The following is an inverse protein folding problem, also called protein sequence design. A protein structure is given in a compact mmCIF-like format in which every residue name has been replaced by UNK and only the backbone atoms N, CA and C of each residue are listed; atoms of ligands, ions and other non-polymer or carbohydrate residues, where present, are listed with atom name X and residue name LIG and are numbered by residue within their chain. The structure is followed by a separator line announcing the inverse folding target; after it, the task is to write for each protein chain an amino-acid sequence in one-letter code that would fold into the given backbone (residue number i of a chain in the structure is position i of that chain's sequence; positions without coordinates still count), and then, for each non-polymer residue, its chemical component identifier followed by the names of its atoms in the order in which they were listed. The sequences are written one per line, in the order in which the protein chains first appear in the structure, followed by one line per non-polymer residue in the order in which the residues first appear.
data_IF_244297048075
#
_entry.id   IF_244297048075
#
_cell.length_a   1.000
_cell.length_b   1.000
_cell.length_c   1.000
_cell.angle_alpha   90.00
_cell.angle_beta   90.00
_cell.angle_gamma   90.00
#
_symmetry.space_group_name_H-M   'P 1'
#
loop_
_entity.id
_entity.type
_entity.pdbx_description
1 polymer ?
#
# COMPACT_ATOMS: atom_id res chain seq x y z
N UNK A 1 19.90 22.64 9.28
CA UNK A 1 19.26 22.95 8.00
C UNK A 1 18.00 22.36 7.77
N UNK A 2 16.60 22.72 7.68
CA UNK A 2 15.71 21.90 6.88
C UNK A 2 15.87 22.45 5.53
N UNK A 3 15.65 21.55 5.11
CA UNK A 3 15.43 21.41 3.16
C UNK A 3 13.78 22.08 3.01
N UNK A 4 14.15 23.14 2.73
CA UNK A 4 12.68 24.21 2.29
C UNK A 4 11.92 23.14 1.44
N UNK A 5 10.55 22.64 1.76
CA UNK A 5 10.40 22.18 0.15
C UNK A 5 9.92 23.43 -0.62
N UNK A 6 10.39 23.56 -1.98
CA UNK A 6 10.18 24.37 -2.81
C UNK A 6 9.12 22.89 -3.73
N UNK A 7 8.00 23.37 -3.73
CA UNK A 7 6.49 22.24 -4.13
C UNK A 7 6.11 22.92 -5.74
N UNK A 8 7.39 23.32 -6.14
CA UNK A 8 7.14 24.42 -7.63
C UNK A 8 6.90 22.88 -8.57
N UNK A 9 6.79 21.88 -8.31
CA UNK A 9 6.62 20.58 -9.14
C UNK A 9 5.00 20.60 -8.95
N UNK A 10 4.20 21.49 -8.62
CA UNK A 10 2.49 21.46 -8.32
C UNK A 10 2.34 22.53 -8.67
N UNK A 11 1.30 23.41 -9.22
CA UNK A 11 0.48 24.36 -9.32
C UNK A 11 -0.50 24.82 -8.14
N UNK A 12 -0.96 23.30 -8.04
CA UNK A 12 -2.13 23.36 -6.98
C UNK A 12 -2.13 22.39 -6.24
N UNK A 13 -2.01 22.17 -4.98
CA UNK A 13 -1.82 21.72 -4.23
C UNK A 13 -2.40 21.54 -2.64
N UNK A 14 -2.83 20.57 -1.83
CA UNK A 14 -2.92 21.15 -0.27
C UNK A 14 -2.40 19.89 0.22
N UNK A 15 -1.33 20.37 1.61
CA UNK A 15 -0.73 19.55 2.71
C UNK A 15 -1.04 19.81 3.78
N UNK A 16 -1.15 18.85 4.59
CA UNK A 16 -1.28 19.01 6.08
C UNK A 16 -0.33 18.61 6.82
N UNK A 17 0.30 19.37 7.82
CA UNK A 17 1.46 18.75 8.79
C UNK A 17 0.65 18.28 9.93
N UNK A 18 0.61 17.54 10.48
CA UNK A 18 -0.65 17.16 11.79
C UNK A 18 0.21 16.79 12.91
N UNK A 19 1.74 17.00 13.05
CA UNK A 19 2.90 17.16 13.84
C UNK A 19 3.24 18.72 14.65
N UNK A 20 2.61 19.27 13.58
CA UNK A 20 2.76 20.62 14.30
C UNK A 20 0.76 21.50 15.10
N UNK A 21 -0.50 20.50 14.85
CA UNK A 21 -1.26 20.91 14.86
C UNK A 21 -1.30 21.30 16.56
N UNK A 22 -1.84 22.49 17.41
CA UNK A 22 -2.16 22.40 18.15
C UNK A 22 -3.74 22.00 18.59
N UNK A 23 -4.12 21.39 19.79
CA UNK A 23 -5.80 21.36 19.77
C UNK A 23 -6.68 22.15 19.29
N UNK A 24 -6.47 23.50 19.93
CA UNK A 24 -7.01 24.77 20.32
C UNK A 24 -7.17 24.98 18.94
N UNK A 25 -5.41 24.81 17.36
CA UNK A 25 -5.92 25.32 16.64
C UNK A 25 -6.84 24.37 15.45
N UNK A 26 -6.89 23.05 15.78
CA UNK A 26 -8.09 21.90 15.43
C UNK A 26 -9.26 22.36 15.42
N UNK A 27 -10.06 22.95 17.06
CA UNK A 27 -11.00 23.39 16.91
C UNK A 27 -11.13 24.78 16.69
N UNK A 28 -10.66 25.69 16.64
CA UNK A 28 -10.48 27.38 15.66
C UNK A 28 -10.71 26.43 13.78
N UNK A 29 -10.34 25.48 13.21
CA UNK A 29 -10.64 25.40 11.83
C UNK A 29 -11.77 24.96 11.35
N UNK A 30 -12.79 25.08 12.54
CA UNK A 30 -13.99 24.67 11.85
C UNK A 30 -14.93 25.65 12.42
N UNK A 31 -14.56 26.83 12.84
CA UNK A 31 -15.08 28.49 13.07
C UNK A 31 -14.80 29.55 12.03
N UNK A 32 -13.19 28.92 11.88
CA UNK A 32 -12.33 30.02 10.65
C UNK A 32 -12.55 29.30 9.14
N UNK A 33 -13.14 30.38 8.40
CA UNK A 33 -12.40 29.67 6.81
C UNK A 33 -11.36 29.81 6.06
N UNK A 34 -10.33 31.22 6.97
CA UNK A 34 -8.85 31.48 6.52
C UNK A 34 -8.32 29.91 6.85
N UNK A 35 -7.48 29.62 5.58
CA UNK A 35 -6.27 28.41 5.42
C UNK A 35 -4.89 29.53 5.74
N UNK A 36 -4.36 30.37 5.16
CA UNK A 36 -3.09 30.63 5.07
C UNK A 36 -2.53 31.21 6.82
N UNK A 37 -3.34 31.48 7.48
CA UNK A 37 -3.01 31.51 8.87
C UNK A 37 -2.29 30.32 9.57
N UNK A 38 -2.82 29.33 9.26
CA UNK A 38 -2.72 27.78 9.84
C UNK A 38 -1.30 27.24 9.41
N UNK A 39 0.20 27.01 10.42
CA UNK A 39 0.75 26.54 10.42
C UNK A 39 0.85 25.07 9.64
N UNK A 40 -0.35 24.44 9.99
CA UNK A 40 -0.29 23.03 9.32
C UNK A 40 -0.98 23.11 8.42
N UNK A 41 -1.20 23.78 7.65
CA UNK A 41 -2.26 23.54 6.37
C UNK A 41 -1.53 24.34 5.16
N UNK A 42 -0.72 23.95 4.69
CA UNK A 42 -0.02 24.73 3.35
C UNK A 42 -0.69 24.29 2.08
N UNK A 43 -0.97 25.39 1.44
CA UNK A 43 -2.48 25.31 0.89
C UNK A 43 -1.78 25.92 -0.60
N UNK A 44 -2.30 25.74 -2.13
CA UNK A 44 -2.14 27.04 -3.33
C UNK A 44 -4.03 27.83 -2.64
N UNK A 45 -4.51 27.11 -2.19
CA UNK A 45 -6.10 27.47 -2.17
C UNK A 45 -6.29 28.32 -0.88
N UNK A 46 -6.55 29.40 -0.71
CA UNK A 46 -6.55 30.53 -0.06
C UNK A 46 -7.38 31.03 1.01
N UNK A 47 -8.48 30.05 0.95
CA UNK A 47 -9.87 30.19 1.79
C UNK A 47 -10.59 28.67 1.46
N UNK A 48 -10.57 27.94 2.58
CA UNK A 48 -11.30 26.93 2.28
C UNK A 48 -12.87 27.40 2.85
N UNK A 49 -13.96 27.74 2.06
CA UNK A 49 -15.22 28.76 2.58
C UNK A 49 -16.12 27.43 3.11
N UNK A 50 -16.17 25.98 2.30
CA UNK A 50 -17.36 24.73 3.02
C UNK A 50 -17.04 24.31 4.18
N UNK A 51 -18.24 24.55 4.98
CA UNK A 51 -17.54 24.07 6.19
C UNK A 51 -17.15 22.34 6.35
N UNK A 52 -17.70 21.80 5.19
CA UNK A 52 -17.83 20.24 5.38
C UNK A 52 -16.84 19.71 5.04
N UNK A 53 -15.93 20.73 4.05
CA UNK A 53 -14.67 20.36 3.63
C UNK A 53 -13.62 20.53 5.16
N UNK A 54 -13.92 21.69 5.65
CA UNK A 54 -13.54 21.78 6.78
C UNK A 54 -13.26 20.63 8.05
N UNK A 55 -14.87 20.16 8.09
CA UNK A 55 -15.09 19.40 8.82
C UNK A 55 -14.82 17.85 8.29
N UNK A 56 -14.52 17.27 7.45
CA UNK A 56 -13.64 16.24 7.15
C UNK A 56 -12.16 16.43 7.01
N UNK A 57 -11.55 17.90 6.69
CA UNK A 57 -10.09 17.86 7.62
C UNK A 57 -10.12 17.81 9.27
N UNK A 58 -10.99 17.85 9.30
CA UNK A 58 -10.66 17.88 11.03
C UNK A 58 -11.18 16.42 11.84
N UNK A 59 -11.73 16.04 10.88
CA UNK A 59 -12.06 14.46 11.02
C UNK A 59 -10.69 13.63 10.45
N UNK A 60 -10.21 14.18 9.52
CA UNK A 60 -8.94 13.31 9.48
C UNK A 60 -7.40 13.14 9.98
N UNK A 61 -7.71 14.83 10.88
CA UNK A 61 -6.61 14.88 11.86
C UNK A 61 -6.76 14.43 13.21
N UNK A 62 -8.24 13.96 13.62
CA UNK A 62 -8.14 13.93 15.03
C UNK A 62 -8.51 12.08 14.18
N UNK A 63 -8.45 11.26 13.69
CA UNK A 63 -8.11 10.03 13.09
C UNK A 63 -7.35 9.63 13.05
N UNK A 64 -6.31 10.94 12.03
CA UNK A 64 -4.70 10.68 12.00
C UNK A 64 -3.55 10.45 13.74
N UNK A 65 -4.25 11.45 14.57
CA UNK A 65 -3.77 11.44 15.88
C UNK A 65 -3.98 10.46 16.77
N UNK A 66 -5.47 9.88 16.69
CA UNK A 66 -5.81 8.69 17.33
C UNK A 66 -4.77 7.82 16.95
N UNK A 67 -4.93 7.25 15.35
CA UNK A 67 -3.93 5.93 15.02
C UNK A 67 -2.59 6.17 15.43
N UNK A 68 -1.98 7.13 15.18
CA UNK A 68 -0.16 7.77 16.12
C UNK A 68 -0.59 7.41 17.79
N UNK A 69 -1.51 7.96 18.49
CA UNK A 69 -1.18 7.36 19.71
C UNK A 69 -1.94 6.04 19.98
N UNK A 70 -2.38 5.18 19.36
CA UNK A 70 -2.66 3.55 18.82
C UNK A 70 -1.39 2.83 18.37
N UNK A 71 -0.49 3.43 17.63
CA UNK A 71 0.64 2.73 16.64
C UNK A 71 1.23 1.88 17.33
N UNK A 72 1.62 1.98 18.56
CA UNK A 72 2.28 0.81 19.60
C UNK A 72 1.68 -0.08 19.86
N UNK A 73 0.43 -0.08 20.55
CA UNK A 73 -0.34 -0.61 20.79
C UNK A 73 -0.89 -2.07 19.83
N UNK A 74 -1.57 -1.09 18.45
CA UNK A 74 -1.95 -2.06 17.55
C UNK A 74 -1.14 -2.71 16.83
N UNK A 75 0.00 -2.26 17.07
CA UNK A 75 1.20 -3.45 16.21
C UNK A 75 1.44 -4.54 17.01
N UNK A 76 1.56 -3.85 18.67
CA UNK A 76 1.69 -5.33 19.43
C UNK A 76 0.63 -6.30 19.75
N UNK A 77 -0.26 -5.57 19.51
CA UNK A 77 -1.23 -6.83 19.20
C UNK A 77 -1.76 -7.56 17.93
N UNK A 78 -1.84 -7.06 16.52
CA UNK A 78 -1.69 -7.77 15.65
C UNK A 78 -0.44 -8.67 15.41
N UNK A 79 0.72 -8.27 16.02
CA UNK A 79 1.78 -9.39 16.35
C UNK A 79 1.54 -10.71 17.18
N UNK A 80 0.65 -10.26 18.10
CA UNK A 80 -0.16 -11.19 19.41
C UNK A 80 -1.08 -11.82 18.74
N UNK A 81 -2.11 -11.60 17.68
CA UNK A 81 -2.82 -12.27 17.28
C UNK A 81 -2.17 -12.91 15.65
N UNK A 82 -1.26 -12.41 14.55
CA UNK A 82 -0.81 -13.61 14.09
C UNK A 82 -0.59 -14.74 14.86
N UNK A 83 0.48 -14.12 15.85
CA UNK A 83 1.48 -15.55 16.06
C UNK A 83 0.32 -16.58 16.77
N UNK A 84 -0.72 -16.18 17.75
CA UNK A 84 -1.72 -16.68 18.28
C UNK A 84 -2.21 -18.05 16.94
N UNK A 85 -2.71 -16.99 16.08
CA UNK A 85 -3.38 -17.56 14.92
C UNK A 85 -2.72 -18.83 14.02
N UNK A 86 -1.32 -18.80 14.18
CA UNK A 86 -0.53 -19.42 13.68
C UNK A 86 -0.26 -20.85 14.21
N UNK A 87 0.29 -20.01 15.57
CA UNK A 87 0.21 -21.11 16.94
C UNK A 87 -0.79 -22.61 16.44
N UNK A 88 -2.11 -21.68 17.20
CA UNK A 88 -3.12 -22.33 16.86
C UNK A 88 -3.04 -23.51 15.98
N UNK A 89 -2.75 -23.12 14.27
CA UNK A 89 -3.31 -23.78 13.11
C UNK A 89 -2.65 -24.73 12.79
N UNK A 90 -1.07 -24.17 13.50
CA UNK A 90 0.54 -25.60 13.32
C UNK A 90 0.29 -26.74 14.28
N UNK A 91 -0.85 -26.42 15.37
CA UNK A 91 -0.94 -27.12 16.54
C UNK A 91 -2.29 -28.30 16.69
N UNK A 92 -2.86 -27.42 15.37
CA UNK A 92 -4.68 -28.50 14.90
C UNK A 92 -5.18 -27.76 15.80
N UNK A 93 -5.81 -27.98 16.84
CA UNK A 93 -7.32 -26.69 17.52
C UNK A 93 -6.35 -26.39 18.63
N UNK A 94 -7.66 -25.76 19.52
CA UNK A 94 -7.20 -25.10 21.09
C UNK A 94 -7.13 -25.95 21.92
N UNK A 95 -8.23 -27.05 21.66
CA UNK A 95 -8.00 -28.54 22.76
C UNK A 95 -6.53 -29.19 22.58
N UNK A 96 -6.02 -29.25 21.25
CA UNK A 96 -4.82 -30.04 21.27
C UNK A 96 -3.67 -28.85 21.61
N UNK A 97 -3.78 -27.87 21.45
CA UNK A 97 -3.03 -26.68 21.61
C UNK A 97 -2.50 -26.85 23.14
N UNK A 98 -3.50 -26.95 23.77
CA UNK A 98 -3.65 -26.89 25.18
C UNK A 98 -2.72 -28.72 26.09
N UNK A 99 -3.39 -29.61 25.61
CA UNK A 99 -2.53 -30.94 25.33
C UNK A 99 -1.08 -30.60 25.39
N UNK A 100 -0.96 -30.38 23.61
CA UNK A 100 0.37 -30.19 23.42
C UNK A 100 1.75 -29.35 24.32
N UNK A 101 0.74 -28.29 25.31
CA UNK A 101 1.28 -27.63 26.56
C UNK A 101 1.84 -28.45 27.34
N UNK A 102 0.62 -29.10 27.86
CA UNK A 102 0.39 -29.61 29.29
C UNK A 102 2.11 -31.03 28.63
N UNK A 103 2.14 -31.46 27.37
CA UNK A 103 3.08 -32.28 27.28
C UNK A 103 4.59 -32.10 26.57
N UNK A 104 4.33 -30.74 26.82
CA UNK A 104 5.87 -30.21 26.31
C UNK A 104 6.17 -30.21 25.06
N UNK A 105 5.36 -30.50 23.73
CA UNK A 105 4.99 -30.96 22.30
C UNK A 105 4.99 -29.73 21.71
N UNK A 106 4.50 -28.33 22.36
CA UNK A 106 4.23 -27.19 21.35
C UNK A 106 4.94 -27.23 20.50
N UNK A 107 4.54 -27.09 18.88
CA UNK A 107 5.54 -26.85 17.88
C UNK A 107 5.47 -25.49 17.76
N UNK A 108 6.41 -24.32 17.74
CA UNK A 108 6.74 -22.98 17.25
C UNK A 108 6.68 -22.43 15.69
N UNK A 109 5.52 -21.46 15.77
CA UNK A 109 4.96 -20.54 14.23
C UNK A 109 6.63 -20.07 13.72
N UNK A 110 7.16 -20.36 12.50
CA UNK A 110 8.16 -19.92 11.96
C UNK A 110 7.39 -18.77 11.17
N UNK A 111 8.08 -17.73 11.24
CA UNK A 111 7.62 -16.37 10.22
C UNK A 111 8.21 -16.36 9.21
N UNK A 112 9.16 -17.40 8.44
CA UNK A 112 9.90 -16.87 7.25
C UNK A 112 9.27 -18.72 6.87
N UNK A 113 8.28 -19.15 7.14
CA UNK A 113 7.86 -20.42 6.60
C UNK A 113 6.59 -20.74 5.95
N UNK A 114 6.73 -21.06 4.77
CA UNK A 114 5.33 -21.18 4.25
C UNK A 114 3.95 -21.49 5.12
N UNK A 115 4.32 -22.42 6.33
CA UNK A 115 3.13 -22.74 7.12
C UNK A 115 2.95 -20.85 8.24
N UNK A 116 3.24 -20.04 7.85
CA UNK A 116 3.01 -18.72 8.74
C UNK A 116 2.21 -17.69 7.56
N UNK A 117 0.84 -17.74 7.93
CA UNK A 117 -0.13 -16.66 7.43
C UNK A 117 -0.12 -15.33 8.16
N UNK A 118 -0.70 -14.05 7.25
CA UNK A 118 -0.70 -13.20 8.03
C UNK A 118 -2.11 -13.06 8.31
N UNK A 119 -2.69 -11.93 9.05
CA UNK A 119 -4.05 -12.06 10.07
C UNK A 119 -5.09 -11.83 8.47
N UNK A 120 -4.57 -11.36 7.14
CA UNK A 120 -5.59 -11.55 5.77
C UNK A 120 -5.25 -12.57 5.39
N UNK A 121 -5.18 -13.20 5.25
CA UNK A 121 -4.17 -15.20 4.64
C UNK A 121 -5.43 -16.00 5.84
N UNK A 122 -5.32 -15.53 7.22
CA UNK A 122 -6.23 -16.73 8.17
C UNK A 122 -8.04 -16.30 8.42
N UNK A 123 -7.73 -15.08 7.54
CA UNK A 123 -9.79 -14.49 7.14
C UNK A 123 -10.21 -16.03 5.70
N UNK A 124 -9.10 -15.21 4.92
CA UNK A 124 -9.31 -16.15 3.63
C UNK A 124 -8.27 -16.84 3.27
N UNK A 125 -8.26 -18.40 3.83
CA UNK A 125 -7.22 -19.31 3.24
C UNK A 125 -7.48 -19.87 1.56
N UNK A 126 -8.31 -19.18 1.14
CA UNK A 126 -8.14 -19.80 -0.47
C UNK A 126 -6.69 -19.69 -1.05
N UNK A 127 -6.58 -20.22 -1.63
CA UNK A 127 -5.19 -20.26 -2.41
C UNK A 127 -5.54 -20.69 -4.01
N UNK A 128 -6.02 -21.09 -4.83
CA UNK A 128 -6.36 -21.19 -5.70
C UNK A 128 -7.33 -20.99 -6.33
N UNK A 129 -7.09 -20.16 -7.84
CA UNK A 129 -8.07 -20.10 -8.71
C UNK A 129 -9.71 -20.77 -9.63
N UNK A 130 -10.34 -20.48 -9.21
CA UNK A 130 -11.05 -21.27 -10.06
C UNK A 130 -11.15 -21.95 -11.24
N UNK A 131 -11.22 -23.19 -10.99
CA UNK A 131 -11.09 -24.04 -12.41
C UNK A 131 -11.59 -23.44 -13.56
N UNK A 132 -12.92 -22.62 -13.23
CA UNK A 132 -13.69 -22.92 -14.88
C UNK A 132 -12.43 -21.25 -15.14
N UNK A 133 -11.95 -20.38 -14.68
CA UNK A 133 -10.85 -19.17 -14.52
C UNK A 133 -9.79 -19.70 -15.63
N UNK A 134 -9.61 -19.82 -16.97
CA UNK A 134 -8.47 -19.75 -17.58
C UNK A 134 -7.53 -18.67 -18.15
N UNK A 135 -6.05 -18.93 -18.27
CA UNK A 135 -4.93 -17.75 -18.70
C UNK A 135 -5.54 -17.62 -20.16
N UNK A 136 -6.37 -16.53 -20.61
CA UNK A 136 -6.84 -16.15 -21.87
C UNK A 136 -7.98 -15.86 -21.92
N UNK A 137 -8.89 -15.90 -20.50
CA UNK A 137 -10.70 -14.96 -20.07
C UNK A 137 -9.91 -13.84 -19.59
N UNK A 138 -9.26 -12.80 -20.52
CA UNK A 138 -8.42 -12.39 -20.11
C UNK A 138 -9.23 -11.14 -18.75
N UNK A 139 -10.45 -10.36 -19.01
CA UNK A 139 -10.94 -9.85 -17.82
C UNK A 139 -11.64 -10.53 -16.02
N UNK A 140 -11.46 -11.89 -16.84
CA UNK A 140 -11.91 -12.56 -15.45
C UNK A 140 -10.88 -13.25 -14.82
N UNK A 141 -10.25 -13.84 -15.66
CA UNK A 141 -8.91 -14.14 -15.43
C UNK A 141 -7.69 -13.20 -14.55
N UNK A 142 -7.68 -12.11 -15.41
CA UNK A 142 -7.02 -10.85 -14.37
C UNK A 142 -7.78 -10.39 -13.46
N UNK A 143 -9.02 -10.12 -12.84
CA UNK A 143 -9.87 -10.03 -12.24
C UNK A 143 -9.83 -10.97 -11.05
N UNK A 144 -10.15 -12.55 -11.20
CA UNK A 144 -9.70 -13.65 -10.30
C UNK A 144 -7.95 -13.44 -9.82
N UNK A 145 -6.95 -13.24 -10.41
CA UNK A 145 -5.93 -13.13 -9.93
C UNK A 145 -5.81 -12.05 -9.62
N UNK A 146 -6.24 -10.58 -9.62
CA UNK A 146 -6.48 -9.28 -8.97
C UNK A 146 -6.80 -9.81 -7.47
N UNK A 147 -7.84 -10.56 -7.49
CA UNK A 147 -8.43 -10.43 -6.15
C UNK A 147 -7.47 -11.60 -5.06
N UNK A 148 -6.86 -12.41 -5.89
CA UNK A 148 -6.09 -13.72 -4.98
C UNK A 148 -4.64 -12.87 -4.29
N UNK A 149 -3.64 -12.15 -5.51
CA UNK A 149 -3.16 -11.34 -4.96
C UNK A 149 -2.83 -10.19 -4.09
N UNK A 150 -4.23 -9.24 -4.33
CA UNK A 150 -4.20 -8.48 -2.91
C UNK A 150 -3.98 -9.06 -1.64
N UNK A 151 -4.84 -9.99 -1.48
CA UNK A 151 -4.04 -10.72 -0.10
C UNK A 151 -2.79 -11.40 0.00
N UNK A 152 -1.93 -12.44 -1.22
CA UNK A 152 -0.78 -12.65 -1.24
C UNK A 152 0.38 -11.77 -0.78
N UNK A 153 -0.25 -10.40 -1.25
CA UNK A 153 0.80 -9.63 -1.27
C UNK A 153 1.06 -8.77 0.02
N UNK A 154 0.49 -9.68 1.27
CA UNK A 154 0.77 -9.99 2.78
C UNK A 154 1.47 -10.54 2.84
N UNK A 155 1.91 -11.69 2.59
CA UNK A 155 2.54 -13.06 3.20
C UNK A 155 4.37 -12.75 3.19
N UNK A 156 4.85 -13.63 3.76
CA UNK A 156 6.03 -13.51 3.72
C UNK A 156 6.74 -14.63 1.82
N UNK A 157 7.96 -13.71 1.67
CA UNK A 157 8.80 -14.50 0.63
C UNK A 157 7.89 -16.13 0.22
N UNK A 158 8.51 -17.10 1.22
CA UNK A 158 8.35 -18.67 0.94
C UNK A 158 7.11 -18.62 0.51
N UNK A 159 5.91 -18.42 1.18
CA UNK A 159 4.33 -18.31 0.87
C UNK A 159 4.10 -17.87 -0.33
N UNK A 160 4.37 -16.05 -0.78
CA UNK A 160 4.55 -15.77 -2.28
C UNK A 160 5.26 -16.52 -3.20
N UNK A 161 6.43 -17.32 -2.83
CA UNK A 161 6.72 -17.89 -4.08
C UNK A 161 5.86 -19.43 -4.39
N UNK A 162 6.03 -20.20 -3.11
CA UNK A 162 5.09 -21.03 -3.13
C UNK A 162 3.57 -21.02 -3.83
N UNK A 163 2.77 -19.47 -4.07
CA UNK A 163 1.45 -19.56 -4.22
C UNK A 163 0.97 -19.43 -5.79
N UNK A 164 2.32 -18.05 -6.36
CA UNK A 164 2.38 -17.57 -7.35
C UNK A 164 2.98 -18.89 -8.68
N UNK A 165 3.80 -19.81 -7.63
CA UNK A 165 4.97 -20.63 -8.87
C UNK A 165 3.80 -21.92 -8.80
N UNK A 166 3.42 -21.96 -8.02
CA UNK A 166 3.12 -23.71 -7.65
C UNK A 166 1.33 -23.81 -7.89
N UNK A 167 0.77 -22.75 -7.42
CA UNK A 167 -0.96 -22.74 -7.61
C UNK A 167 -1.39 -22.00 -8.46
N UNK A 168 -0.75 -20.66 -9.26
CA UNK A 168 -0.90 -20.10 -9.89
C UNK A 168 0.16 -20.56 -11.50
N UNK A 169 0.96 -21.25 -11.06
CA UNK A 169 1.79 -21.65 -12.44
C UNK A 169 2.11 -20.16 -13.09
N UNK A 170 2.32 -18.72 -12.18
CA UNK A 170 3.04 -17.71 -13.10
C UNK A 170 4.39 -17.22 -12.35
N UNK A 171 4.87 -17.23 -13.13
CA UNK A 171 6.62 -17.04 -13.04
C UNK A 171 6.94 -15.88 -12.05
N UNK A 172 7.85 -15.60 -11.06
CA UNK A 172 7.70 -14.29 -10.31
C UNK A 172 9.39 -13.77 -11.48
N UNK A 173 9.28 -12.56 -11.63
CA UNK A 173 10.10 -11.90 -11.89
C UNK A 173 11.35 -11.63 -10.71
N UNK A 174 10.39 -10.70 -10.43
CA UNK A 174 10.99 -9.74 -9.09
C UNK A 174 9.88 -10.27 -7.22
N UNK A 175 10.42 -10.69 -6.33
CA UNK A 175 9.99 -11.27 -5.08
C UNK A 175 9.49 -9.93 -4.09
N UNK A 176 9.02 -9.43 -3.95
CA UNK A 176 9.01 -9.28 -2.23
C UNK A 176 9.78 -8.09 -2.29
N UNK A 177 9.97 -6.53 -3.16
CA UNK A 177 10.80 -5.38 -3.23
C UNK A 177 10.12 -4.25 -1.81
N UNK A 178 10.83 -4.35 -0.94
CA UNK A 178 10.43 -2.89 0.33
C UNK A 178 10.88 -1.58 -0.50
N UNK A 179 10.04 -1.09 -0.30
CA UNK A 179 10.47 0.61 -0.82
C UNK A 179 10.16 1.43 0.42
N UNK A 180 11.06 2.22 1.05
CA UNK A 180 11.40 3.23 2.09
C UNK A 180 11.03 4.48 1.93
N UNK A 181 9.97 5.26 2.30
CA UNK A 181 9.75 6.92 2.07
C UNK A 181 9.56 7.11 3.82
N UNK A 182 10.85 6.88 4.81
CA UNK A 182 10.23 7.73 6.04
C UNK A 182 9.98 6.94 6.94
N UNK A 183 8.49 6.82 6.79
CA UNK A 183 7.94 6.37 8.03
C UNK A 183 7.17 4.81 7.04
N UNK A 184 6.78 5.30 6.03
CA UNK A 184 5.67 4.02 4.83
C UNK A 184 7.00 3.47 4.23
N UNK A 185 6.54 2.00 4.17
CA UNK A 185 6.80 0.67 3.44
C UNK A 185 5.83 0.50 2.57
N UNK A 186 6.45 0.54 1.55
CA UNK A 186 5.81 -0.16 -0.01
C UNK A 186 6.68 -1.46 -0.02
N UNK A 187 5.30 -2.61 -0.09
CA UNK A 187 5.56 -3.73 -0.20
C UNK A 187 5.32 -4.09 -1.89
N UNK A 188 6.31 -5.00 -2.74
CA UNK A 188 6.06 -4.88 -4.19
C UNK A 188 6.39 -6.72 -4.77
N UNK A 189 5.36 -7.53 -5.27
CA UNK A 189 6.20 -7.93 -6.17
C UNK A 189 5.53 -8.30 -8.02
N UNK A 190 6.37 -8.78 -8.06
CA UNK A 190 6.24 -8.66 -9.66
C UNK A 190 6.53 -9.92 -10.44
N UNK A 191 5.50 -10.61 -11.27
CA UNK A 191 5.63 -11.29 -11.67
C UNK A 191 5.26 -11.13 -13.60
N UNK A 192 5.52 -12.53 -14.31
CA UNK A 192 5.44 -12.64 -15.50
C UNK A 192 4.31 -14.20 -16.07
N UNK A 193 3.32 -13.44 -16.37
CA UNK A 193 2.56 -14.52 -16.76
C UNK A 193 2.87 -14.90 -18.52
N UNK A 194 3.20 -16.06 -18.51
CA UNK A 194 3.40 -16.68 -19.93
C UNK A 194 2.43 -17.22 -20.66
N UNK A 195 1.17 -16.43 -21.20
CA UNK A 195 0.23 -17.16 -22.30
C UNK A 195 0.76 -17.33 -23.36
N UNK A 196 0.17 -18.06 -24.27
CA UNK A 196 0.10 -18.67 -25.63
C UNK A 196 -0.41 -17.07 -26.49
N UNK A 197 -1.08 -16.42 -25.95
CA UNK A 197 -1.73 -15.28 -26.80
C UNK A 197 -0.97 -14.27 -26.45
N UNK A 198 -1.06 -13.62 -25.20
CA UNK A 198 -0.16 -12.17 -25.06
C UNK A 198 0.75 -12.71 -23.52
N UNK A 199 2.17 -12.16 -23.48
CA UNK A 199 2.71 -12.48 -22.40
C UNK A 199 2.39 -10.85 -21.07
N UNK A 200 2.29 -11.21 -20.47
CA UNK A 200 1.55 -10.07 -19.63
C UNK A 200 2.35 -10.08 -18.24
N UNK A 201 3.32 -8.90 -17.79
CA UNK A 201 3.88 -8.03 -16.51
C UNK A 201 2.66 -8.26 -15.42
N UNK A 202 2.58 -8.80 -14.50
CA UNK A 202 1.47 -8.23 -13.51
C UNK A 202 2.40 -7.82 -12.31
N UNK A 203 2.58 -6.72 -11.58
CA UNK A 203 2.97 -5.82 -10.72
C UNK A 203 1.42 -5.38 -9.63
N UNK A 204 2.28 -5.93 -8.03
CA UNK A 204 1.03 -6.41 -7.60
C UNK A 204 1.81 -5.51 -6.52
N UNK A 205 0.78 -4.31 -5.51
CA UNK A 205 1.39 -3.55 -4.71
C UNK A 205 0.33 -4.24 -3.34
N UNK A 206 1.40 -3.96 -2.76
CA UNK A 206 0.77 -4.41 -1.12
C UNK A 206 0.30 -3.44 -0.39
N UNK A 207 -1.41 -3.25 0.11
CA UNK A 207 -1.97 -2.19 0.65
C UNK A 207 -1.81 -1.62 1.96
N UNK A 208 -2.26 -1.18 3.09
CA UNK A 208 -2.19 -1.17 4.17
C UNK A 208 -2.50 -2.65 5.31
N UNK A 209 -1.62 -2.75 6.44
CA UNK A 209 -1.72 -3.77 7.07
C UNK A 209 -2.70 -3.37 7.76
N UNK A 210 -3.04 -4.31 8.15
CA UNK A 210 -4.38 -4.23 9.39
C UNK A 210 -4.51 -3.61 10.58
N UNK A 211 -2.86 -3.90 11.03
CA UNK A 211 -2.51 -3.41 12.38
C UNK A 211 -1.07 -2.53 12.19
N UNK A 212 -1.23 -1.63 11.23
CA UNK A 212 -0.26 -0.46 11.42
C UNK A 212 -0.28 0.69 11.48
N UNK A 213 -0.90 1.68 12.42
CA UNK A 213 -2.09 2.79 11.96
C UNK A 213 -0.74 3.81 11.68
N UNK A 214 0.80 3.96 11.40
CA UNK A 214 1.16 4.51 10.42
C UNK A 214 1.04 4.66 9.36
N UNK A 215 0.79 3.17 8.40
CA UNK A 215 0.16 3.18 7.55
C UNK A 215 -0.71 3.80 7.17
N UNK A 216 -1.99 3.63 7.94
CA UNK A 216 -3.37 3.76 8.26
C UNK A 216 -3.35 5.27 8.07
N UNK A 217 -2.25 6.01 8.60
CA UNK A 217 -2.16 7.61 8.90
C UNK A 217 -2.26 8.26 7.59
N UNK A 218 -1.24 7.52 6.50
CA UNK A 218 -0.88 7.69 5.19
C UNK A 218 -2.52 7.55 3.74
N UNK A 219 -3.63 6.80 4.42
CA UNK A 219 -4.93 6.32 4.16
C UNK A 219 -5.48 7.33 4.02
N UNK A 220 -5.74 7.86 5.63
CA UNK A 220 -6.94 9.15 6.08
C UNK A 220 -6.15 10.53 5.52
N UNK A 221 -5.11 10.60 5.19
CA UNK A 221 -4.13 11.36 4.95
C UNK A 221 -4.61 12.66 4.15
N UNK A 222 -5.87 13.71 4.05
CA UNK A 222 -6.19 14.76 2.94
C UNK A 222 -5.74 14.85 2.17
N UNK A 223 -4.29 14.75 2.22
CA UNK A 223 -3.31 15.68 0.88
C UNK A 223 -3.18 15.35 -0.37
N UNK A 224 -3.50 16.53 -1.12
CA UNK A 224 -3.42 16.23 -2.61
C UNK A 224 -2.40 16.94 -3.43
N UNK A 225 -2.11 16.75 -4.64
CA UNK A 225 -1.44 17.01 -5.62
C UNK A 225 -1.43 16.77 -6.97
N UNK A 226 -2.49 18.20 -7.64
CA UNK A 226 -2.93 18.12 -8.72
C UNK A 226 -1.46 18.33 -9.68
N UNK A 227 -1.71 17.18 -10.34
CA UNK A 227 -0.92 16.51 -11.98
C UNK A 227 -1.38 16.67 -13.24
N UNK A 228 -0.63 17.50 -14.09
CA UNK A 228 -1.12 17.60 -15.53
C UNK A 228 -1.58 17.08 -16.21
N UNK A 229 -3.02 17.08 -16.69
CA UNK A 229 -3.72 15.87 -17.49
C UNK A 229 -3.83 14.46 -16.42
N UNK A 230 -3.77 14.42 -15.48
CA UNK A 230 -4.17 13.93 -14.38
C UNK A 230 -5.17 13.76 -13.17
N UNK A 231 -5.43 15.25 -12.52
CA UNK A 231 -6.20 15.93 -11.98
C UNK A 231 -5.35 15.60 -10.56
N UNK A 232 -5.94 16.02 -9.80
CA UNK A 232 -5.90 16.01 -8.42
C UNK A 232 -5.44 14.57 -7.93
N UNK A 233 -4.21 14.01 -7.13
CA UNK A 233 -4.46 12.82 -6.72
C UNK A 233 -3.71 12.69 -5.20
N UNK A 234 -4.34 11.50 -4.09
CA UNK A 234 -3.64 11.86 -3.34
C UNK A 234 -2.34 11.61 -2.78
N UNK A 235 -1.84 12.58 -2.03
CA UNK A 235 -0.61 12.73 -1.78
C UNK A 235 -0.24 11.50 -1.26
N UNK A 236 -0.68 11.11 0.54
CA UNK A 236 -0.12 9.91 1.06
C UNK A 236 0.41 8.97 0.36
N UNK A 237 -0.20 8.61 -1.03
CA UNK A 237 0.06 7.25 -2.06
C UNK A 237 1.10 7.92 -2.86
N UNK A 238 1.44 9.01 -3.20
CA UNK A 238 2.61 9.99 -3.82
C UNK A 238 3.79 9.51 -2.99
N UNK A 239 3.44 9.95 -1.43
CA UNK A 239 4.63 9.77 -0.59
C UNK A 239 5.29 8.08 -0.83
N UNK A 240 4.20 7.06 -0.67
CA UNK A 240 4.43 5.77 0.03
C UNK A 240 5.18 5.10 -1.69
N UNK A 241 5.13 5.62 -2.67
CA UNK A 241 5.38 5.25 -4.13
C UNK A 241 6.92 6.08 -4.55
N UNK A 242 7.38 6.94 -3.09
CA UNK A 242 9.02 7.76 -3.52
C UNK A 242 8.38 8.72 -4.04
N UNK A 243 7.38 9.90 -3.83
CA UNK A 243 7.24 11.46 -4.39
C UNK A 243 8.58 12.04 -3.59
N UNK A 244 9.46 12.98 -4.34
CA UNK A 244 10.31 13.71 -3.89
C UNK A 244 9.96 15.57 -3.07
N UNK A 245 9.87 15.12 -2.31
CA UNK A 245 9.54 16.42 -1.17
C UNK A 245 9.60 17.95 -2.21
N UNK A 246 10.33 18.20 -3.15
CA UNK A 246 10.91 19.55 -3.61
C UNK A 246 11.48 19.27 -5.25
N UNK A 247 11.01 17.80 -6.13
CA UNK A 247 11.41 17.73 -6.96
C UNK A 247 9.87 16.83 -7.42
N UNK A 248 9.44 16.76 -6.97
CA UNK A 248 8.14 15.57 -7.65
C UNK A 248 8.70 14.64 -8.04
N UNK A 249 8.43 14.07 -9.41
CA UNK A 249 8.91 13.05 -9.82
C UNK A 249 9.91 13.17 -10.77
N UNK A 250 11.22 13.44 -10.37
CA UNK A 250 12.66 13.61 -11.17
C UNK A 250 11.97 12.62 -12.41
N UNK A 251 12.71 12.76 -13.39
CA UNK A 251 13.11 11.24 -14.77
C UNK A 251 13.85 10.37 -13.74
N UNK A 252 14.98 11.22 -13.57
CA UNK A 252 16.31 10.27 -12.80
C UNK A 252 16.74 10.81 -11.40
N UNK A 253 16.69 9.75 -10.84
CA UNK A 253 17.42 10.01 -9.49
C UNK A 253 19.24 10.25 -9.48
N UNK A 254 19.92 11.26 -8.97
CA UNK A 254 20.76 11.24 -8.58
C UNK A 254 21.44 10.34 -7.45
N UNK A 255 22.05 9.30 -7.83
CA UNK A 255 22.49 8.68 -6.71
C UNK A 255 23.20 9.38 -5.25
N UNK A 256 23.75 10.60 -5.67
CA UNK A 256 24.37 11.40 -4.79
C UNK A 256 23.92 12.28 -3.83
N UNK A 257 22.16 12.52 -3.32
CA UNK A 257 22.05 13.31 -2.55
C UNK A 257 22.16 12.58 -1.30
N UNK A 258 23.19 12.91 0.01
CA UNK A 258 23.72 12.12 1.08
C UNK A 258 22.61 12.19 2.23
N UNK A 259 21.40 12.83 2.09
CA UNK A 259 20.74 12.50 3.48
C UNK A 259 19.03 11.84 3.38
N UNK A 260 19.52 10.82 3.54
CA UNK A 260 18.86 9.55 4.04
C UNK A 260 18.22 8.76 3.19
N UNK A 261 18.90 7.77 2.40
CA UNK A 261 17.83 6.22 1.88
C UNK A 261 18.46 5.06 2.05
N UNK A 262 18.47 3.93 2.91
CA UNK A 262 19.11 2.37 2.56
C UNK A 262 18.42 1.99 1.52
N UNK A 263 17.00 2.37 0.97
CA UNK A 263 16.13 1.30 0.14
C UNK A 263 15.94 2.41 -1.19
N UNK A 264 15.78 1.70 -2.47
CA UNK A 264 14.95 2.28 -3.48
C UNK A 264 13.94 3.03 -3.66
N UNK A 265 12.80 3.84 -4.03
CA UNK A 265 11.94 4.19 -4.36
C UNK A 265 11.12 3.27 -5.19
N UNK A 266 9.86 3.14 -4.53
CA UNK A 266 8.84 1.66 -5.56
C UNK A 266 8.84 2.09 -6.38
N UNK A 267 8.01 3.92 -7.27
CA UNK A 267 7.85 3.88 -8.52
C UNK A 267 9.51 4.18 -9.44
N UNK A 268 10.53 3.60 -8.96
CA UNK A 268 11.68 4.02 -9.57
C UNK A 268 11.93 2.44 -10.19
N UNK A 269 11.61 2.01 -8.80
CA UNK A 269 12.44 0.79 -8.93
C UNK A 269 11.21 -0.23 -10.05
N UNK A 270 10.41 -0.23 -9.60
CA UNK A 270 8.72 -0.51 -11.00
C UNK A 270 9.68 -0.42 -11.92
N UNK A 271 9.33 1.08 -12.62
CA UNK A 271 9.81 1.94 -13.89
C UNK A 271 11.08 0.86 -14.23
N UNK A 272 11.76 1.19 -13.65
CA UNK A 272 13.31 0.72 -14.37
C UNK A 272 13.35 -0.81 -14.44
N UNK A 273 12.79 -1.90 -13.73
CA UNK A 273 12.22 -2.71 -14.22
C UNK A 273 11.51 -3.37 -14.95
N UNK A 274 10.47 -2.53 -15.17
CA UNK A 274 9.40 -2.30 -16.87
C UNK A 274 9.77 -1.94 -17.41
N UNK A 275 10.92 -0.86 -17.91
CA UNK A 275 11.77 -0.58 -18.74
C UNK A 275 12.38 -1.52 -19.55
N UNK A 276 12.95 -2.51 -18.68
CA UNK A 276 14.19 -3.74 -19.05
C UNK A 276 12.87 -4.64 -20.11
N UNK A 277 11.52 -5.43 -19.12
CA UNK A 277 10.99 -5.98 -19.90
C UNK A 277 10.16 -5.77 -20.64
N UNK A 278 9.57 -4.77 -20.94
CA UNK A 278 8.03 -4.09 -21.54
C UNK A 278 7.88 -4.23 -23.01
N UNK A 279 9.27 -4.73 -23.67
CA UNK A 279 9.33 -4.24 -25.75
C UNK A 279 8.61 -5.24 -25.61
N UNK A 280 8.05 -6.40 -25.37
CA UNK A 280 7.36 -7.76 -25.83
C UNK A 280 6.14 -8.11 -25.00
N UNK A 281 5.86 -7.26 -23.65
CA UNK A 281 4.76 -7.65 -23.47
C UNK A 281 3.34 -6.21 -22.63
N UNK A 282 2.72 -6.49 -22.36
CA UNK A 282 1.21 -6.16 -21.96
C UNK A 282 1.85 -6.04 -20.11
N UNK A 283 1.01 -4.86 -19.16
CA UNK A 283 1.54 -4.45 -18.10
C UNK A 283 0.38 -4.09 -17.50
N UNK A 284 0.02 -5.25 -16.60
CA UNK A 284 -1.29 -5.35 -15.73
C UNK A 284 -0.51 -5.16 -14.38
N UNK A 285 -1.16 -3.64 -13.28
CA UNK A 285 -0.85 -3.62 -12.46
C UNK A 285 -2.31 -3.42 -11.27
N UNK A 286 -2.15 -3.72 -10.34
CA UNK A 286 -3.09 -4.22 -9.49
C UNK A 286 -2.82 -3.40 -7.43
N UNK A 287 -3.34 -3.23 -6.99
CA UNK A 287 -3.03 -2.89 -5.45
C UNK A 287 -4.13 -3.58 -4.58
N UNK A 288 -4.18 -4.14 -2.90
CA UNK A 288 -5.12 -4.53 -2.48
C UNK A 288 -6.12 -3.23 -1.72
N UNK A 289 -5.15 -2.14 -1.88
CA UNK A 289 -6.34 -0.68 -1.91
C UNK A 289 -6.40 0.20 -2.96
N UNK A 290 -7.64 0.93 -3.39
CA UNK A 290 -8.26 1.48 -4.82
C UNK A 290 -7.03 2.86 -4.32
N UNK A 291 -6.21 3.05 -3.97
CA UNK A 291 -5.30 4.21 -3.20
C UNK A 291 -4.40 4.53 -4.68
N UNK A 292 -3.53 3.12 -5.03
CA UNK A 292 -2.50 2.80 -5.74
C UNK A 292 -2.79 3.39 -7.23
N UNK A 293 -4.18 3.19 -7.45
CA UNK A 293 -4.64 2.99 -8.73
C UNK A 293 -4.23 4.33 -10.37
N UNK A 294 -4.49 4.98 -9.44
CA UNK A 294 -3.94 6.86 -10.30
C UNK A 294 -2.90 6.93 -10.35
N UNK A 295 -1.90 7.02 -9.77
CA UNK A 295 -0.65 7.10 -9.48
C UNK A 295 0.54 6.28 -10.33
N UNK A 296 -0.41 5.33 -11.18
CA UNK A 296 0.44 4.35 -11.78
C UNK A 296 0.48 4.19 -13.60
N UNK A 297 -0.44 6.01 -13.60
CA UNK A 297 -0.56 6.53 -15.12
C UNK A 297 0.81 6.97 -15.41
N UNK A 298 1.47 7.57 -14.32
CA UNK A 298 3.11 8.16 -14.36
C UNK A 298 3.97 7.60 -14.92
N UNK A 299 3.66 6.03 -15.62
CA UNK A 299 4.56 4.90 -15.98
C UNK A 299 4.39 5.28 -17.35
N UNK A 300 5.52 5.07 -17.97
CA UNK A 300 5.29 5.00 -19.72
C UNK A 300 4.18 4.65 -20.38
N UNK A 301 3.29 5.54 -21.04
CA UNK A 301 2.03 4.75 -21.49
C UNK A 301 2.05 3.90 -22.91
N UNK A 302 2.54 2.28 -22.85
CA UNK A 302 1.84 1.37 -24.00
C UNK A 302 1.80 0.31 -23.10
N UNK A 303 0.60 0.14 -23.59
CA UNK A 303 -0.68 -0.60 -23.41
C UNK A 303 -1.06 -1.29 -22.30
N UNK A 304 -1.33 -0.73 -21.10
CA UNK A 304 -2.49 -0.55 -19.92
C UNK A 304 -3.55 -0.88 -20.21
N UNK A 305 -4.05 -1.82 -19.46
CA UNK A 305 -5.74 -2.24 -18.80
C UNK A 305 -5.69 -2.07 -17.92
N UNK A 306 -6.36 -1.18 -16.91
CA UNK A 306 -6.89 -1.59 -15.42
C UNK A 306 -8.17 -1.90 -15.24
N UNK A 307 -8.40 -3.31 -14.41
CA UNK A 307 -9.55 -3.97 -14.01
C UNK A 307 -9.50 -3.30 -12.45
N UNK A 308 -11.03 -3.15 -12.11
CA UNK A 308 -10.90 -2.57 -10.82
C UNK A 308 -12.02 -4.02 -10.28
N UNK A 309 -11.27 -4.27 -8.75
CA UNK A 309 -11.98 -5.39 -8.45
C UNK A 309 -11.70 -4.81 -6.67
N UNK A 310 -12.91 -4.87 -6.04
CA UNK A 310 -13.39 -4.40 -4.49
C UNK A 310 -12.74 -5.86 -3.38
N UNK A 311 -11.75 -5.50 -3.22
CA UNK A 311 -11.22 -6.46 -1.81
C UNK A 311 -12.53 -6.90 -0.98
N UNK A 312 -12.67 -7.70 0.18
CA UNK A 312 -13.98 -8.39 0.47
C UNK A 312 -14.01 -7.45 2.01
N UNK A 313 -13.74 -6.49 2.04
CA UNK A 313 -14.04 -5.24 3.22
C UNK A 313 -14.93 -4.24 2.96
N UNK A 314 -15.49 -3.95 1.84
CA UNK A 314 -16.57 -3.13 1.79
C UNK A 314 -18.30 -3.73 1.42
N UNK A 315 -18.43 -4.49 2.63
CA UNK A 315 -19.77 -4.87 2.94
C UNK A 315 -20.25 -4.57 4.26
N UNK A 316 -20.03 -3.25 4.95
CA UNK A 316 -20.64 -3.02 6.44
C UNK A 316 -21.15 -1.74 6.54
N UNK A 317 -22.29 -1.33 5.48
CA UNK A 317 -22.72 0.08 5.28
C UNK A 317 -23.87 -0.17 5.01
#
# INVERSE_FOLDING_TARGET
MGCDCDKSFSSNYMVLNPDEVGLFDLINMLFSSNMEKRKFVDSSEVEEQDFWRRWIMFISIVVQRLLLFFAKPMSIFGLAIEFFLNLLSINGNLASLLLNLVQGKVTMPNKNSISFLSFTENIDKRVKLDSSIKPGDNERYFGALSMMASKVAYENKAYIETVVTNHWKVNIIKNLIKYYQEKATAQAFICYDKNEVQNTIVVWLRGTEPFDAEAWCSDFDLLWYEIDGLGKIHGGFMKALGLQKSKGWPKEITKQEPSCRPLPLAYYAIRDMLRVHIIISFVFITSAHYSFHYLLLLLPPRHHSLLYHQGPFVGLG
#
